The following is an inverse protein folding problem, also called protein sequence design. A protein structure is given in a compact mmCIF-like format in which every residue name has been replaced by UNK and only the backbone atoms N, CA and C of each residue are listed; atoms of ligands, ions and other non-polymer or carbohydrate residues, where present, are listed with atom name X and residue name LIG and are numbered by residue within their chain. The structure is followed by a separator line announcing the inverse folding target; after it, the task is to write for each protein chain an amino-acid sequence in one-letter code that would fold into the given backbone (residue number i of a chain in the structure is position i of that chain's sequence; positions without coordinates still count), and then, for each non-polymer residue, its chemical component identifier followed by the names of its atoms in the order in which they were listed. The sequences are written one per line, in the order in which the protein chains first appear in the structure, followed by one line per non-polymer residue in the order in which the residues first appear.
data_IF_082476539208
#
_entry.id   IF_082476539208
#
_cell.length_a   1.000
_cell.length_b   1.000
_cell.length_c   1.000
_cell.angle_alpha   90.00
_cell.angle_beta   90.00
_cell.angle_gamma   90.00
#
_symmetry.space_group_name_H-M   'P 1'
#
loop_
_entity.id
_entity.type
_entity.pdbx_description
1 polymer ?
#
# COMPACT_ATOMS: atom_id res chain seq x y z
N UNK A 1 -24.80 -26.74 -3.62
CA UNK A 1 -23.85 -25.82 -3.52
C UNK A 1 -23.34 -25.13 -3.99
N UNK A 2 -24.00 -23.53 -3.61
CA UNK A 2 -24.02 -22.48 -3.43
C UNK A 2 -22.36 -21.85 -3.94
N UNK A 3 -22.17 -21.03 -5.27
CA UNK A 3 -20.84 -20.75 -5.85
C UNK A 3 -20.64 -19.20 -4.58
N UNK A 4 -19.55 -18.72 -4.50
CA UNK A 4 -19.66 -17.43 -4.05
C UNK A 4 -19.84 -16.51 -5.16
N UNK A 5 -19.72 -16.70 -6.30
CA UNK A 5 -20.03 -16.40 -7.34
C UNK A 5 -21.40 -15.83 -8.04
N UNK A 6 -22.45 -15.88 -7.70
CA UNK A 6 -24.07 -15.90 -7.81
C UNK A 6 -24.54 -14.01 -6.20
N UNK A 7 -23.14 -13.70 -6.15
CA UNK A 7 -23.95 -12.55 -5.21
C UNK A 7 -24.36 -10.93 -5.95
N UNK A 8 -25.34 -10.74 -5.86
CA UNK A 8 -25.79 -9.44 -6.82
C UNK A 8 -25.98 -8.45 -5.49
N UNK A 9 -24.90 -7.65 -5.57
CA UNK A 9 -24.62 -6.40 -4.85
C UNK A 9 -25.90 -5.13 -4.65
N UNK A 10 -26.14 -4.36 -3.36
CA UNK A 10 -27.27 -4.14 -3.23
C UNK A 10 -26.80 -2.80 -3.79
N UNK A 11 -27.79 -1.72 -3.91
CA UNK A 11 -27.63 -0.29 -5.07
C UNK A 11 -26.93 0.23 -4.04
N UNK A 12 -26.22 -0.17 -3.25
CA UNK A 12 -25.48 0.49 -2.14
C UNK A 12 -24.32 -0.05 -1.93
N UNK A 13 -24.01 -1.17 -2.51
CA UNK A 13 -22.68 -1.71 -1.90
C UNK A 13 -22.02 -1.75 -3.39
N UNK A 14 -20.57 -1.88 -3.11
CA UNK A 14 -19.37 -1.93 -4.34
C UNK A 14 -19.90 -3.24 -5.13
N UNK A 15 -19.98 -2.59 -6.50
CA UNK A 15 -20.12 -3.92 -7.64
C UNK A 15 -18.34 -4.74 -7.59
N UNK A 16 -17.57 -3.85 -7.24
CA UNK A 16 -16.38 -4.27 -7.19
C UNK A 16 -15.81 -5.32 -5.67
N UNK A 17 -15.89 -6.11 -5.24
CA UNK A 17 -15.11 -6.62 -3.92
C UNK A 17 -14.06 -5.76 -3.19
N UNK A 18 -14.03 -5.08 -2.40
CA UNK A 18 -12.50 -4.54 -1.59
C UNK A 18 -11.91 -5.49 -1.58
N UNK A 19 -10.19 -5.64 -1.96
CA UNK A 19 -9.32 -6.47 -2.24
C UNK A 19 -8.69 -5.75 -0.69
N UNK A 20 -8.54 -6.32 0.45
CA UNK A 20 -7.73 -6.79 1.57
C UNK A 20 -6.69 -6.09 0.99
N UNK A 21 -5.78 -6.03 1.60
CA UNK A 21 -4.60 -5.31 1.41
C UNK A 21 -3.72 -7.01 2.38
N UNK A 22 -2.60 -7.35 1.67
CA UNK A 22 -1.61 -8.96 2.65
C UNK A 22 -0.96 -7.90 3.10
N UNK A 23 -1.53 -7.83 4.39
CA UNK A 23 -0.22 -7.38 5.28
C UNK A 23 0.79 -8.34 5.34
N UNK A 24 0.74 -9.33 5.08
CA UNK A 24 1.92 -10.59 4.73
C UNK A 24 2.62 -10.37 3.68
N UNK A 25 2.13 -10.21 2.87
CA UNK A 25 3.19 -9.56 1.32
C UNK A 25 4.39 -8.58 1.72
N UNK A 26 5.31 -8.39 1.45
CA UNK A 26 6.38 -7.68 1.63
C UNK A 26 5.97 -6.68 0.94
N UNK A 27 6.70 -5.47 1.01
CA UNK A 27 6.27 -4.31 0.03
C UNK A 27 6.55 -4.83 -1.39
N UNK A 28 6.37 -4.29 -2.39
CA UNK A 28 6.67 -4.33 -4.03
C UNK A 28 8.17 -3.87 -4.24
N UNK A 29 9.52 -4.63 -4.58
CA UNK A 29 10.98 -3.83 -5.00
C UNK A 29 10.37 -2.51 -5.55
N UNK A 30 9.67 -2.43 -6.56
CA UNK A 30 9.84 -0.35 -6.48
C UNK A 30 9.32 0.22 -6.02
N UNK A 31 8.63 -0.15 -4.96
CA UNK A 31 8.09 0.76 -4.00
C UNK A 31 9.31 1.11 -3.49
N UNK A 32 9.86 0.40 -2.50
CA UNK A 32 11.22 0.68 -2.06
C UNK A 32 12.25 1.49 -2.67
N UNK A 33 12.09 1.27 -3.48
CA UNK A 33 12.84 2.11 -5.01
C UNK A 33 12.39 3.53 -5.36
N UNK A 34 11.29 3.77 -5.19
CA UNK A 34 10.71 4.47 -5.22
C UNK A 34 10.79 5.53 -4.16
N UNK A 35 10.91 4.99 -2.64
CA UNK A 35 10.81 5.93 -1.82
C UNK A 35 11.91 6.47 -1.49
N UNK A 36 12.91 6.02 -1.65
CA UNK A 36 14.44 6.20 -1.88
C UNK A 36 14.76 7.17 -2.99
N UNK A 37 14.25 7.15 -3.87
CA UNK A 37 14.45 7.91 -4.80
C UNK A 37 13.40 9.70 -4.31
N UNK A 38 12.15 9.59 -3.58
CA UNK A 38 11.57 10.47 -3.35
C UNK A 38 11.98 11.59 -1.85
N UNK A 39 12.79 10.31 -0.96
CA UNK A 39 13.59 10.84 0.32
C UNK A 39 13.83 12.18 -0.10
N UNK A 40 13.96 13.55 0.81
CA UNK A 40 14.82 14.71 0.62
C UNK A 40 16.08 14.29 1.69
N UNK A 41 16.72 14.88 1.04
CA UNK A 41 18.34 14.70 1.61
C UNK A 41 17.84 15.85 3.24
N UNK A 42 19.28 14.94 4.05
CA UNK A 42 18.95 15.68 5.71
C UNK A 42 19.75 16.46 5.22
N UNK A 43 19.10 17.73 5.45
CA UNK A 43 19.67 19.16 5.70
C UNK A 43 19.98 19.60 6.95
N UNK A 44 19.69 18.82 7.96
CA UNK A 44 20.19 18.98 9.24
C UNK A 44 21.81 19.38 9.32
N UNK A 45 22.54 20.70 10.29
CA UNK A 45 23.76 20.97 10.41
C UNK A 45 24.29 19.97 11.52
N UNK A 46 25.26 18.71 11.15
CA UNK A 46 25.54 17.71 12.19
C UNK A 46 26.86 17.88 12.44
N UNK A 47 27.46 19.31 12.29
CA UNK A 47 28.65 19.63 12.70
C UNK A 47 29.09 19.63 14.40
N UNK A 48 28.22 18.98 15.23
CA UNK A 48 28.23 19.50 16.41
C UNK A 48 29.09 18.50 17.25
N UNK A 49 30.30 19.37 17.27
CA UNK A 49 31.14 19.68 18.44
C UNK A 49 32.75 18.85 18.85
N UNK A 50 33.69 19.61 18.08
CA UNK A 50 34.68 18.85 18.98
C UNK A 50 35.17 20.14 19.68
#
# INVERSE_FOLDING_TARGET
MSSPHDHVPAPDEPTVPELEEDETVAPRPEEEIADRLRAKPDTADHTRHG
#
